data_IF_309888798323
#
_entry.id   IF_309888798323
#
_cell.length_a   1.000
_cell.length_b   1.000
_cell.length_c   1.000
_cell.angle_alpha   90.00
_cell.angle_beta   90.00
_cell.angle_gamma   90.00
#
_symmetry.space_group_name_H-M   'P 1'
#
loop_
_entity.id
_entity.type
_entity.pdbx_description
1 polymer ?
#
# COMPACT_ATOMS: atom_id res chain seq x y z
N UNK A 1 25.56 14.46 -2.87
CA UNK A 1 26.71 15.48 -2.63
C UNK A 1 27.00 15.37 -0.71
N UNK A 2 27.77 14.56 -0.38
CA UNK A 2 28.09 14.35 1.24
C UNK A 2 28.55 16.13 1.55
N UNK A 3 27.61 16.89 2.22
CA UNK A 3 28.06 17.85 2.94
C UNK A 3 27.41 17.04 4.46
N UNK A 4 28.79 16.97 5.45
CA UNK A 4 28.42 16.67 6.91
C UNK A 4 28.53 15.62 7.04
N UNK A 5 28.31 14.54 6.13
CA UNK A 5 28.04 13.25 6.66
C UNK A 5 26.46 12.84 6.02
N UNK A 6 26.01 13.57 5.95
CA UNK A 6 24.42 13.35 5.35
C UNK A 6 24.00 13.71 3.90
N UNK A 7 23.20 12.24 3.73
CA UNK A 7 22.72 12.55 1.62
C UNK A 7 21.78 13.40 2.22
N UNK A 8 22.17 14.59 0.92
CA UNK A 8 21.52 15.88 0.32
C UNK A 8 20.36 15.05 -0.68
N UNK A 9 19.49 15.20 -0.68
CA UNK A 9 18.12 14.60 -1.09
C UNK A 9 17.84 16.44 -2.48
N UNK A 10 17.83 16.57 -3.40
CA UNK A 10 16.96 17.11 -3.90
C UNK A 10 15.50 17.04 -4.03
N UNK A 11 15.28 18.42 -3.14
CA UNK A 11 13.28 18.07 -2.97
C UNK A 11 13.10 19.67 -3.55
N UNK A 12 11.79 19.37 -3.95
CA UNK A 12 10.74 20.08 -3.89
C UNK A 12 9.15 20.18 -4.04
N UNK A 13 8.14 20.37 -3.26
CA UNK A 13 6.99 20.15 -3.13
C UNK A 13 6.24 19.65 -4.11
N UNK A 14 6.54 20.41 -5.28
CA UNK A 14 5.63 19.71 -6.82
C UNK A 14 6.29 18.21 -7.06
N UNK A 15 7.54 18.04 -6.84
CA UNK A 15 7.68 16.41 -7.22
C UNK A 15 6.51 15.61 -6.37
N UNK A 16 6.02 15.60 -5.77
CA UNK A 16 4.88 15.18 -4.95
C UNK A 16 3.84 14.49 -6.42
N UNK A 17 3.09 15.68 -6.97
CA UNK A 17 2.71 15.29 -7.71
C UNK A 17 3.19 14.60 -9.16
N UNK A 18 4.41 14.76 -9.30
CA UNK A 18 5.36 14.02 -10.45
C UNK A 18 5.10 12.62 -9.97
N UNK A 19 5.57 12.41 -8.71
CA UNK A 19 5.57 11.13 -7.98
C UNK A 19 4.28 10.66 -8.54
N UNK A 20 3.30 10.93 -7.99
CA UNK A 20 1.87 10.71 -8.50
C UNK A 20 1.37 10.02 -9.84
N UNK A 21 2.03 11.17 -10.80
CA UNK A 21 1.96 10.81 -11.90
C UNK A 21 2.15 9.71 -12.49
N UNK A 22 3.49 9.30 -11.81
CA UNK A 22 4.54 8.21 -12.26
C UNK A 22 3.91 6.68 -11.63
N UNK A 23 3.60 6.99 -10.38
CA UNK A 23 2.88 6.26 -9.88
C UNK A 23 1.60 5.80 -10.75
N UNK A 24 0.77 6.61 -10.95
CA UNK A 24 -0.35 6.20 -11.54
C UNK A 24 -0.12 5.58 -13.18
N UNK A 25 1.17 5.71 -13.51
CA UNK A 25 1.34 5.38 -14.96
C UNK A 25 2.34 3.83 -14.73
N UNK A 26 2.73 3.77 -13.51
CA UNK A 26 3.18 2.42 -12.74
C UNK A 26 2.13 1.12 -13.16
N UNK A 27 1.32 1.82 -11.81
CA UNK A 27 0.44 0.87 -11.87
C UNK A 27 -0.60 0.45 -13.07
N UNK A 28 -1.25 1.45 -14.17
CA UNK A 28 -1.72 1.30 -15.40
C UNK A 28 -0.62 0.40 -16.09
N UNK A 29 0.80 0.57 -16.60
CA UNK A 29 1.45 -0.37 -16.75
C UNK A 29 1.40 -1.86 -16.19
N UNK A 30 1.62 -1.71 -15.01
CA UNK A 30 1.39 -3.45 -14.71
C UNK A 30 -0.36 -3.87 -14.54
N UNK A 31 -1.42 -2.59 -14.75
CA UNK A 31 -2.82 -3.77 -14.67
C UNK A 31 -2.69 -4.21 -15.81
N UNK A 32 -2.01 -3.86 -16.85
CA UNK A 32 -1.85 -3.61 -18.37
C UNK A 32 -0.87 -5.12 -18.73
N UNK A 33 -0.03 -5.46 -17.87
CA UNK A 33 0.64 -6.26 -18.02
C UNK A 33 -0.06 -7.77 -17.35
N UNK A 34 -0.75 -7.36 -16.24
CA UNK A 34 -1.52 -8.39 -15.84
C UNK A 34 -2.80 -8.49 -17.01
N UNK A 35 -3.46 -7.62 -17.24
CA UNK A 35 -4.21 -8.31 -18.14
C UNK A 35 -3.96 -8.52 -19.50
N UNK A 36 -2.49 -8.89 -19.93
CA UNK A 36 -2.21 -9.45 -21.25
C UNK A 36 -1.69 -11.09 -20.52
N UNK A 37 -1.16 -10.69 -19.05
CA UNK A 37 -0.14 -12.45 -18.77
C UNK A 37 -1.64 -13.55 -18.51
N UNK A 38 -2.31 -12.41 -17.41
CA UNK A 38 -3.20 -13.18 -16.67
C UNK A 38 -4.54 -12.88 -17.05
N UNK A 39 -4.88 -12.74 -18.05
CA UNK A 39 -6.32 -12.55 -18.39
C UNK A 39 -7.31 -13.57 -17.96
N UNK A 40 -7.21 -14.66 -17.53
CA UNK A 40 -8.03 -15.58 -16.81
C UNK A 40 -8.37 -14.89 -16.14
N UNK A 41 -7.44 -14.62 -14.95
CA UNK A 41 -7.71 -13.95 -13.63
C UNK A 41 -8.30 -12.99 -13.42
N UNK A 42 -8.11 -12.02 -14.97
CA UNK A 42 -8.87 -10.64 -15.01
C UNK A 42 -10.16 -11.05 -15.35
N UNK A 43 -10.82 -12.04 -16.53
CA UNK A 43 -12.25 -12.34 -16.93
C UNK A 43 -13.03 -13.22 -15.60
N UNK A 44 -11.76 -13.83 -14.72
CA UNK A 44 -12.48 -14.43 -13.73
C UNK A 44 -13.10 -13.55 -12.38
N UNK A 45 -12.20 -12.20 -12.57
CA UNK A 45 -12.53 -11.18 -11.44
C UNK A 45 -14.21 -10.45 -12.51
N UNK A 46 -14.01 -10.39 -13.43
CA UNK A 46 -14.94 -9.53 -14.76
C UNK A 46 -16.52 -10.11 -14.20
N UNK A 47 -16.10 -12.00 -14.86
CA UNK A 47 -17.42 -13.11 -14.00
C UNK A 47 -18.05 -12.39 -13.21
N UNK A 48 -17.53 -12.21 -11.87
CA UNK A 48 -18.03 -12.15 -10.19
C UNK A 48 -18.14 -10.57 -9.83
N UNK A 49 -18.16 -9.76 -10.65
CA UNK A 49 -17.98 -7.99 -10.21
C UNK A 49 -18.76 -7.66 -11.90
N UNK A 50 -20.15 -6.66 -10.41
CA UNK A 50 -20.49 -5.30 -11.85
C UNK A 50 -20.00 -3.67 -11.17
N UNK A 51 -20.19 -3.73 -11.84
CA UNK A 51 -19.52 -2.18 -11.95
C UNK A 51 -19.58 -1.18 -10.37
N UNK A 52 -20.71 -1.92 -9.82
CA UNK A 52 -20.90 -1.43 -8.49
C UNK A 52 -19.98 -1.81 -7.58
N UNK A 53 -19.15 -2.91 -7.72
CA UNK A 53 -17.71 -3.22 -7.30
C UNK A 53 -16.77 -2.31 -7.20
N UNK A 54 -16.54 -1.84 -8.24
CA UNK A 54 -15.25 -0.65 -8.47
C UNK A 54 -15.95 0.29 -8.25
N UNK A 55 -16.79 0.61 -8.09
CA UNK A 55 -17.32 2.08 -7.14
C UNK A 55 -17.32 1.88 -5.99
N UNK A 56 -17.31 0.74 -5.41
CA UNK A 56 -17.52 0.03 -4.27
C UNK A 56 -16.16 0.40 -3.41
N UNK A 57 -15.30 -0.34 -4.32
CA UNK A 57 -13.90 -0.38 -4.12
C UNK A 57 -13.17 1.27 -4.04
N UNK A 58 -13.40 2.08 -4.69
CA UNK A 58 -13.12 3.25 -5.36
C UNK A 58 -13.63 4.48 -4.11
N UNK A 59 -14.39 4.29 -3.94
CA UNK A 59 -15.50 5.39 -3.17
C UNK A 59 -14.41 4.69 -1.28
N UNK A 60 -14.83 3.49 -1.37
CA UNK A 60 -13.93 2.82 0.19
C UNK A 60 -12.42 3.05 0.07
N UNK A 61 -11.81 3.54 -0.65
CA UNK A 61 -10.35 3.58 -0.95
C UNK A 61 -10.50 4.99 -0.48
N UNK A 62 -11.10 6.23 -1.33
CA UNK A 62 -11.02 7.40 -0.83
C UNK A 62 -11.39 7.93 0.34
N UNK A 63 -12.42 7.35 0.57
CA UNK A 63 -13.02 7.22 2.01
C UNK A 63 -12.14 7.21 3.02
N UNK A 64 -11.69 5.56 3.04
CA UNK A 64 -10.47 5.49 4.47
C UNK A 64 -9.42 5.82 3.88
N UNK A 65 -8.72 6.45 2.73
CA UNK A 65 -7.53 7.26 2.72
C UNK A 65 -7.79 8.51 3.66
N UNK A 66 -8.65 9.45 3.46
CA UNK A 66 -8.63 10.13 3.98
C UNK A 66 -9.82 10.61 5.46
N UNK A 67 -9.91 9.76 6.07
CA UNK A 67 -10.36 9.48 7.52
C UNK A 67 -9.23 9.15 8.25
N UNK A 68 -8.42 7.51 7.81
CA UNK A 68 -7.07 7.50 8.62
C UNK A 68 -5.74 8.30 8.32
N UNK A 69 -5.76 8.64 7.22
CA UNK A 69 -4.85 9.64 7.20
C UNK A 69 -4.92 11.49 8.23
N UNK A 70 -6.31 11.45 8.03
CA UNK A 70 -6.78 12.93 8.66
C UNK A 70 -6.58 12.91 10.05
N UNK A 71 -7.45 11.59 10.64
CA UNK A 71 -7.24 10.55 11.77
C UNK A 71 -5.85 10.37 12.57
N UNK A 72 -5.01 10.37 11.78
CA UNK A 72 -3.46 10.53 12.31
C UNK A 72 -2.88 12.47 12.32
N UNK A 73 -2.84 12.69 11.28
CA UNK A 73 -2.71 13.72 11.28
C UNK A 73 -3.47 15.18 12.22
N UNK A 74 -4.34 14.94 12.14
CA UNK A 74 -5.36 15.67 13.03
C UNK A 74 -4.82 15.75 14.32
N UNK A 75 -3.87 14.92 15.37
CA UNK A 75 -3.53 14.23 16.47
C UNK A 75 -2.02 15.39 16.33
N UNK A 76 -1.73 15.66 15.24
CA UNK A 76 -0.33 16.44 15.21
C UNK A 76 -0.26 17.65 15.90
N UNK A 77 1.29 18.12 16.08
CA UNK A 77 0.96 19.73 16.69
C UNK A 77 0.91 20.54 15.96
N UNK A 78 0.66 20.27 14.11
CA UNK A 78 0.19 21.03 13.19
C UNK A 78 -0.76 20.28 12.40
N UNK A 79 -2.40 20.17 12.97
CA UNK A 79 -3.71 19.52 12.66
C UNK A 79 -3.40 19.86 10.98
N UNK A 80 -3.29 18.86 10.21
CA UNK A 80 -3.85 18.89 8.63
C UNK A 80 -4.27 17.92 8.22
N UNK A 81 -5.20 18.17 7.23
CA UNK A 81 -6.19 16.90 6.63
C UNK A 81 -5.29 16.37 5.48
N UNK A 82 -5.00 14.73 5.71
CA UNK A 82 -3.95 14.46 4.97
C UNK A 82 -5.42 13.05 4.57
N UNK A 83 -4.32 12.04 3.70
CA UNK A 83 -4.61 10.99 3.15
C UNK A 83 -3.40 9.96 3.54
N UNK A 84 -4.01 8.57 3.04
CA UNK A 84 -2.86 7.83 3.28
C UNK A 84 -3.11 6.61 2.36
N UNK A 85 -2.24 5.70 2.22
CA UNK A 85 -2.20 4.58 1.38
C UNK A 85 -2.44 3.49 2.00
N UNK A 86 -2.18 3.66 3.48
CA UNK A 86 -2.51 2.55 4.13
C UNK A 86 -4.28 2.64 4.12
N UNK A 87 -4.96 3.78 4.55
CA UNK A 87 -6.59 4.15 4.62
C UNK A 87 -7.00 4.09 3.33
N UNK A 88 -6.57 3.85 2.48
CA UNK A 88 -6.83 3.69 1.37
C UNK A 88 -6.93 1.90 1.04
N UNK A 89 -6.21 1.53 1.22
CA UNK A 89 -6.49 0.31 1.39
C UNK A 89 -6.97 -0.57 2.30
N UNK A 90 -7.11 -0.30 3.56
CA UNK A 90 -8.17 -0.93 4.53
C UNK A 90 -9.53 -0.62 4.00
N UNK A 91 -9.89 0.57 3.36
CA UNK A 91 -11.32 1.19 3.08
C UNK A 91 -11.69 0.38 2.14
N UNK A 92 -10.55 0.49 0.93
CA UNK A 92 -10.90 -0.60 -0.19
C UNK A 92 -11.60 -1.96 0.50
N UNK A 93 -11.04 -3.00 1.32
CA UNK A 93 -10.79 -3.72 1.76
C UNK A 93 -12.01 -4.00 2.45
N UNK A 94 -12.82 -3.10 3.45
CA UNK A 94 -13.83 -3.17 4.02
C UNK A 94 -14.96 -2.91 2.51
N UNK A 95 -15.11 -1.87 2.16
CA UNK A 95 -15.83 -1.66 1.30
C UNK A 95 -16.21 -2.61 0.10
N UNK A 96 -15.25 -3.56 -0.79
CA UNK A 96 -15.21 -4.25 -1.27
C UNK A 96 -15.68 -6.14 -0.49
N UNK A 97 -15.60 -6.47 0.61
CA UNK A 97 -16.35 -7.82 1.60
C UNK A 97 -17.29 -6.80 1.83
N UNK A 98 -17.90 -5.92 1.87
CA UNK A 98 -19.08 -5.52 2.49
C UNK A 98 -19.97 -5.98 0.82
N UNK A 99 -19.88 -5.17 -0.54
CA UNK A 99 -20.19 -5.67 -1.13
C UNK A 99 -20.20 -7.03 -2.18
N UNK A 100 -19.66 -7.43 -1.56
CA UNK A 100 -19.04 -9.25 -2.09
C UNK A 100 -20.45 -9.81 -0.93
N UNK A 101 -20.17 -9.55 0.32
CA UNK A 101 -21.17 -9.43 1.11
C UNK A 101 -22.66 -9.77 1.01
N UNK A 102 -23.00 -8.52 0.34
CA UNK A 102 -24.20 -8.26 0.17
C UNK A 102 -24.47 -9.13 -1.12
N UNK A 103 -23.84 -9.18 -1.48
CA UNK A 103 -23.99 -10.01 -3.09
C UNK A 103 -23.44 -11.29 -3.40
N UNK A 104 -23.56 -12.07 -2.09
CA UNK A 104 -23.46 -13.30 -2.18
C UNK A 104 -21.99 -14.01 -2.68
N UNK A 105 -21.23 -13.03 -3.46
CA UNK A 105 -19.48 -13.03 -3.81
C UNK A 105 -18.86 -13.74 -2.57
N UNK A 106 -18.44 -15.03 -3.13
CA UNK A 106 -17.60 -16.03 -1.91
C UNK A 106 -15.87 -16.29 -3.43
N UNK A 107 -15.16 -15.91 -2.07
CA UNK A 107 -13.76 -15.80 -2.96
C UNK A 107 -12.93 -14.47 -3.37
N UNK A 108 -11.66 -14.60 -3.78
CA UNK A 108 -10.67 -13.56 -3.54
C UNK A 108 -10.97 -12.67 -4.41
N UNK A 109 -10.91 -11.60 -4.69
CA UNK A 109 -11.13 -10.49 -5.73
C UNK A 109 -9.64 -9.79 -6.06
N UNK A 110 -8.66 -9.88 -5.35
CA UNK A 110 -7.88 -8.77 -5.16
C UNK A 110 -6.46 -9.39 -5.96
N UNK A 111 -6.21 -10.60 -6.35
CA UNK A 111 -5.23 -11.04 -7.41
C UNK A 111 -4.76 -10.35 -8.41
N UNK A 112 -5.99 -9.73 -9.26
CA UNK A 112 -5.49 -8.45 -10.54
C UNK A 112 -4.94 -7.78 -9.87
N UNK A 113 -5.07 -7.26 -9.12
CA UNK A 113 -4.30 -5.92 -8.63
C UNK A 113 -3.15 -6.00 -7.73
N UNK A 114 -2.43 -6.96 -7.48
CA UNK A 114 -1.53 -6.86 -6.53
C UNK A 114 -0.04 -6.68 -7.36
N UNK A 115 -0.17 -6.72 -8.34
CA UNK A 115 1.11 -5.89 -9.25
C UNK A 115 0.82 -4.50 -9.27
N UNK A 116 -0.10 -3.88 -10.09
CA UNK A 116 -0.78 -2.87 -9.94
C UNK A 116 -0.25 -1.94 -8.70
N UNK A 117 -1.10 -2.23 -7.87
CA UNK A 117 -0.69 -2.17 -6.28
C UNK A 117 0.76 -2.00 -5.83
N UNK A 118 1.67 -2.71 -6.10
CA UNK A 118 2.94 -2.85 -5.28
C UNK A 118 3.87 -1.34 -6.56
N UNK A 119 3.56 -1.78 -7.98
CA UNK A 119 4.23 -0.78 -9.16
C UNK A 119 3.29 0.97 -8.11
N UNK A 120 2.39 0.71 -7.62
CA UNK A 120 1.76 2.26 -7.48
C UNK A 120 3.13 2.55 -6.15
N UNK A 121 2.87 2.01 -5.10
CA UNK A 121 3.50 1.84 -3.75
C UNK A 121 5.13 2.29 -3.93
N UNK A 122 5.38 1.42 -4.86
CA UNK A 122 6.96 1.23 -5.23
C UNK A 122 7.74 2.71 -6.00
N UNK A 123 6.97 3.16 -6.48
CA UNK A 123 7.16 4.38 -7.63
C UNK A 123 6.67 5.99 -6.50
N UNK A 124 5.37 5.58 -5.97
CA UNK A 124 4.90 6.92 -5.24
C UNK A 124 5.89 7.11 -3.98
N UNK A 125 6.13 6.34 -3.69
CA UNK A 125 7.03 6.44 -2.14
C UNK A 125 8.68 7.08 -2.75
N UNK A 126 9.20 7.02 -3.92
CA UNK A 126 9.87 8.20 -4.31
C UNK A 126 9.73 9.53 -4.43
N UNK A 127 8.38 9.65 -4.98
CA UNK A 127 7.62 11.20 -5.30
C UNK A 127 7.52 11.76 -3.78
N UNK A 128 7.29 10.54 -2.46
CA UNK A 128 7.32 11.36 -0.93
C UNK A 128 8.27 11.56 -0.55
N UNK A 129 9.55 10.97 -1.18
CA UNK A 129 10.79 11.57 -0.26
C UNK A 129 11.48 12.58 -0.98
N UNK A 130 11.11 13.00 -2.49
CA UNK A 130 11.69 14.13 -3.19
C UNK A 130 10.71 15.26 -2.69
N UNK A 131 9.27 14.91 -2.46
CA UNK A 131 8.53 16.33 -1.77
C UNK A 131 9.13 16.62 -0.04
N UNK A 132 10.16 15.69 0.48
CA UNK A 132 10.78 16.14 1.56
C UNK A 132 9.61 16.43 3.00
N UNK A 133 9.72 17.39 3.74
CA UNK A 133 8.93 17.39 4.97
C UNK A 133 7.49 17.72 4.56
N UNK A 134 7.38 18.55 3.65
CA UNK A 134 5.58 18.85 3.62
C UNK A 134 5.08 17.59 3.34
N UNK A 135 5.59 16.55 2.91
CA UNK A 135 4.73 15.23 2.38
C UNK A 135 4.33 14.68 3.84
N UNK A 136 4.83 15.11 5.22
CA UNK A 136 4.67 14.05 6.62
C UNK A 136 4.84 12.63 6.31
N UNK A 137 5.73 12.05 5.25
CA UNK A 137 6.14 10.61 5.37
C UNK A 137 7.49 10.29 5.87
N UNK A 138 8.13 11.34 6.30
CA UNK A 138 9.39 11.02 7.10
C UNK A 138 9.73 10.92 8.09
N UNK A 139 10.87 10.65 8.32
CA UNK A 139 10.79 9.38 9.77
C UNK A 139 11.85 10.33 10.69
N UNK A 140 11.74 9.76 11.89
CA UNK A 140 12.74 10.57 13.34
C UNK A 140 14.56 10.71 12.53
N UNK A 141 14.81 11.15 13.44
CA UNK A 141 16.40 11.70 13.25
C UNK A 141 17.03 10.44 13.52
N UNK A 142 18.35 10.62 13.19
CA UNK A 142 19.07 8.95 12.59
C UNK A 142 20.37 9.35 12.71
N UNK A 143 21.44 8.55 13.64
CA UNK A 143 22.92 8.76 13.21
C UNK A 143 23.41 7.85 11.99
N UNK A 144 22.55 6.94 11.27
CA UNK A 144 23.14 6.41 10.77
C UNK A 144 24.00 6.83 9.32
N UNK A 145 24.38 6.12 8.75
CA UNK A 145 25.15 6.70 7.20
C UNK A 145 24.26 6.78 6.01
N UNK A 146 23.09 6.12 5.95
CA UNK A 146 22.08 6.44 5.22
C UNK A 146 20.99 7.01 5.38
N UNK A 147 21.50 8.27 6.69
CA UNK A 147 20.13 8.97 6.87
C UNK A 147 20.33 10.23 5.89
N UNK A 148 19.07 10.66 5.42
CA UNK A 148 18.50 11.98 4.30
C UNK A 148 18.35 13.02 5.12
N UNK A 149 18.86 14.13 4.68
CA UNK A 149 18.19 15.39 4.59
C UNK A 149 17.55 15.58 3.93
N UNK A 150 15.84 16.29 4.72
CA UNK A 150 14.55 16.20 3.45
C UNK A 150 14.21 17.73 3.36
N UNK A 151 15.31 19.04 4.14
CA UNK A 151 15.03 20.01 4.06
C UNK A 151 15.12 20.57 5.31
N UNK A 152 14.95 20.22 6.48
CA UNK A 152 15.01 20.54 7.44
C UNK A 152 16.36 21.12 8.21
N UNK A 153 17.20 20.27 7.46
CA UNK A 153 18.90 20.39 8.22
C UNK A 153 19.36 18.61 8.84
N UNK A 154 18.22 18.44 9.41
CA UNK A 154 18.39 17.14 9.87
C UNK A 154 18.91 15.75 9.30
N UNK A 155 19.34 15.04 9.70
CA UNK A 155 19.76 13.35 9.15
C UNK A 155 18.27 12.34 9.84
N UNK A 156 17.80 12.01 8.74
CA UNK A 156 16.27 11.27 8.94
C UNK A 156 16.54 9.86 8.38
N UNK A 157 15.64 8.82 9.20
CA UNK A 157 15.60 7.89 8.22
C UNK A 157 14.84 8.20 7.39
N UNK A 158 14.93 7.42 5.88
CA UNK A 158 14.54 7.32 4.34
C UNK A 158 13.63 6.55 4.60
N UNK A 159 12.45 6.71 5.60
CA UNK A 159 11.73 5.68 5.92
C UNK A 159 10.63 5.40 4.48
N UNK A 160 10.30 6.29 3.42
CA UNK A 160 10.04 6.36 1.97
C UNK A 160 10.83 4.86 1.23
N UNK A 161 11.83 5.86 0.79
CA UNK A 161 12.93 4.31 0.69
C UNK A 161 13.17 2.97 1.40
N UNK A 162 12.98 2.98 2.40
CA UNK A 162 12.71 1.66 3.07
C UNK A 162 11.06 0.76 2.64
N UNK A 163 9.87 1.84 2.76
CA UNK A 163 9.07 1.30 1.78
C UNK A 163 8.96 0.81 1.03
N UNK A 164 9.66 1.80 -0.22
CA UNK A 164 9.69 1.36 -1.59
C UNK A 164 10.77 0.01 -2.18
N UNK A 165 11.42 0.12 -1.05
CA UNK A 165 12.35 -1.28 -1.20
C UNK A 165 11.85 -2.79 -0.76
N UNK A 166 11.01 -2.68 0.40
CA UNK A 166 10.51 -3.77 0.63
C UNK A 166 8.91 -3.93 -0.60
N UNK A 167 8.73 -3.44 -0.95
CA UNK A 167 7.45 -3.51 -2.03
C UNK A 167 8.31 -4.06 -3.00
N UNK A 168 9.32 -3.41 -3.36
CA UNK A 168 9.88 -3.99 -4.79
C UNK A 168 10.23 -5.71 -4.43
N UNK A 169 11.15 -5.63 -3.54
CA UNK A 169 11.30 -6.93 -2.82
C UNK A 169 10.13 -8.17 -3.12
N UNK A 170 9.32 -7.48 -2.15
CA UNK A 170 8.00 -8.26 -2.22
C UNK A 170 6.99 -8.83 -3.98
N UNK A 171 7.81 -7.35 -4.56
CA UNK A 171 6.75 -7.65 -5.81
C UNK A 171 8.03 -8.86 -6.42
N UNK A 172 9.08 -8.40 -6.92
CA UNK A 172 10.33 -9.39 -7.08
C UNK A 172 9.40 -11.01 -7.18
N UNK A 173 9.57 -11.18 -4.97
CA UNK A 173 9.28 -12.43 -5.14
C UNK A 173 8.08 -12.80 -5.63
N UNK A 174 6.96 -12.12 -5.24
CA UNK A 174 5.29 -12.42 -6.17
C UNK A 174 5.77 -12.66 -7.20
N UNK A 175 5.80 -12.21 -8.24
CA UNK A 175 6.28 -12.14 -9.57
C UNK A 175 7.14 -13.69 -10.09
N UNK A 176 8.13 -13.34 -9.46
CA UNK A 176 9.17 -15.32 -9.65
C UNK A 176 7.74 -15.99 -9.65
N UNK A 177 7.26 -16.22 -7.81
CA UNK A 177 5.95 -17.36 -7.34
C UNK A 177 5.00 -17.38 -8.58
N UNK A 178 4.54 -15.93 -9.16
CA UNK A 178 3.60 -16.00 -9.94
C UNK A 178 3.69 -16.73 -11.03
N UNK A 179 4.76 -15.74 -11.86
CA UNK A 179 5.85 -17.35 -13.08
C UNK A 179 5.80 -18.69 -13.19
N UNK A 180 6.26 -18.79 -11.81
CA UNK A 180 6.37 -20.53 -11.66
C UNK A 180 4.97 -20.89 -11.09
N UNK A 181 3.83 -20.29 -10.91
CA UNK A 181 2.48 -21.71 -10.87
C UNK A 181 2.08 -21.47 -9.07
N UNK A 182 3.58 -21.05 -8.63
CA UNK A 182 3.10 -21.56 -7.21
C UNK A 182 1.47 -21.27 -6.46
N UNK A 183 1.26 -22.22 -5.75
CA UNK A 183 0.03 -22.47 -5.12
C UNK A 183 -0.19 -21.00 -4.53
N UNK A 184 0.20 -20.51 -3.46
CA UNK A 184 0.13 -19.41 -2.45
C UNK A 184 0.24 -18.19 -3.65
N UNK A 185 1.14 -17.64 -4.24
CA UNK A 185 1.03 -16.72 -5.22
C UNK A 185 -0.58 -16.63 -6.20
N UNK A 186 -0.81 -17.87 -6.65
CA UNK A 186 -2.40 -18.15 -7.60
C UNK A 186 -3.10 -17.72 -6.66
N UNK A 187 -3.64 -18.20 -5.18
CA UNK A 187 -4.78 -18.64 -4.93
C UNK A 187 -5.17 -17.90 -3.67
N UNK A 188 -3.31 -17.35 -3.10
CA UNK A 188 -4.05 -16.10 -1.81
C UNK A 188 -2.54 -15.10 -2.05
N UNK A 189 -2.02 -14.71 -3.44
CA UNK A 189 -1.52 -13.68 -3.88
C UNK A 189 -1.86 -12.31 -3.42
N UNK A 190 -3.32 -11.80 -3.31
CA UNK A 190 -3.76 -10.51 -2.61
C UNK A 190 -3.61 -10.82 -1.18
N UNK A 191 -3.59 -11.64 -0.42
CA UNK A 191 -4.38 -12.04 0.84
C UNK A 191 -2.10 -11.84 1.55
N UNK A 192 -1.37 -12.62 0.91
CA UNK A 192 -0.12 -12.18 1.15
C UNK A 192 1.17 -10.95 1.03
N UNK A 193 0.13 -9.98 -0.24
CA UNK A 193 0.43 -8.61 -0.68
C UNK A 193 -0.15 -7.82 0.50
N UNK A 194 -1.25 -8.03 0.72
CA UNK A 194 -1.25 -7.24 2.27
C UNK A 194 -0.72 -7.37 3.79
N UNK A 195 -0.91 -8.75 4.12
CA UNK A 195 -0.14 -9.20 5.15
C UNK A 195 1.52 -8.49 4.93
N UNK A 196 2.58 -8.65 3.58
CA UNK A 196 3.68 -7.90 3.40
C UNK A 196 3.25 -6.64 3.47
N UNK A 197 2.89 -5.75 2.81
CA UNK A 197 2.41 -4.06 3.31
C UNK A 197 2.60 -4.09 4.09
N UNK A 198 1.44 -5.03 5.78
CA UNK A 198 0.97 -4.52 6.91
C UNK A 198 2.18 -4.65 7.81
N UNK A 199 2.49 -5.95 7.65
CA UNK A 199 3.97 -5.84 8.26
C UNK A 199 5.05 -5.48 8.07
N UNK A 200 5.69 -4.66 7.15
CA UNK A 200 6.56 -4.22 6.55
C UNK A 200 5.80 -2.95 7.20
N UNK A 201 4.71 -1.90 7.19
CA UNK A 201 4.41 -0.57 7.25
C UNK A 201 4.04 -0.77 9.18
N UNK A 202 3.98 -2.03 9.68
CA UNK A 202 4.08 -1.82 11.03
C UNK A 202 5.50 -1.52 11.58
N UNK A 203 6.39 -1.89 11.05
CA UNK A 203 7.38 -2.23 11.46
C UNK A 203 8.10 -0.22 11.28
N UNK A 204 7.98 -0.12 9.91
CA UNK A 204 8.41 1.53 9.37
C UNK A 204 7.46 2.31 10.36
N UNK A 205 6.78 2.03 11.02
CA UNK A 205 5.60 3.18 11.49
C UNK A 205 6.46 3.75 12.95
N UNK A 206 6.98 2.71 13.92
CA UNK A 206 8.08 3.07 15.04
C UNK A 206 8.64 4.43 14.38
N UNK A 207 9.14 4.14 13.19
CA UNK A 207 10.69 5.67 13.02
C UNK A 207 9.44 7.02 12.32
N UNK A 208 8.57 6.83 12.66
CA UNK A 208 7.80 7.79 12.33
C UNK A 208 7.48 8.56 13.25
N UNK A 209 7.64 10.25 13.16
CA UNK A 209 7.14 11.08 14.03
C UNK A 209 5.77 10.90 14.33
N UNK A 210 4.72 10.49 14.44
CA UNK A 210 3.20 10.11 14.69
C UNK A 210 3.10 10.11 16.08
N UNK A 211 2.01 10.70 15.99
CA UNK A 211 1.75 10.75 17.73
C UNK A 211 0.61 9.78 17.72
N UNK A 212 1.24 8.88 19.57
CA UNK A 212 0.98 7.65 20.11
C UNK A 212 -0.84 8.12 19.92
N UNK A 213 -1.59 6.38 20.34
CA UNK A 213 -2.74 6.20 20.69
C UNK A 213 -3.03 5.75 21.50
N UNK A 214 -2.03 4.54 21.98
CA UNK A 214 -2.09 3.78 23.30
C UNK A 214 -0.06 3.24 23.39
N UNK A 215 0.33 3.54 23.95
CA UNK A 215 1.69 2.94 24.20
C UNK A 215 2.88 3.55 23.20
N UNK A 216 3.34 2.49 22.38
CA UNK A 216 4.57 3.44 21.36
C UNK A 216 2.93 3.31 20.22
N UNK A 217 1.84 2.44 19.98
CA UNK A 217 1.41 2.45 18.70
C UNK A 217 0.25 3.62 18.28
N UNK A 218 0.70 4.45 17.32
CA UNK A 218 -0.18 4.66 16.38
C UNK A 218 -1.36 4.61 15.64
N UNK A 219 -2.54 5.18 15.42
CA UNK A 219 -3.12 4.67 14.27
C UNK A 219 -3.15 3.67 13.30
N UNK A 220 -1.42 3.60 12.50
CA UNK A 220 -1.44 3.16 11.38
C UNK A 220 -0.89 1.55 12.22
N UNK A 221 -0.37 1.23 13.21
CA UNK A 221 -0.26 0.23 13.77
C UNK A 221 -1.32 -0.97 14.15
N UNK A 222 -3.02 -0.31 14.59
CA UNK A 222 -3.95 -0.96 14.67
C UNK A 222 -4.73 -1.52 13.55
N UNK A 223 -4.69 -0.45 12.59
CA UNK A 223 -4.75 -0.76 10.85
C UNK A 223 -3.93 -1.99 10.79
N UNK A 224 -2.77 -2.00 10.71
CA UNK A 224 -1.48 -3.13 10.16
C UNK A 224 -2.18 -4.37 11.18
N UNK A 225 -2.73 -4.61 12.33
CA UNK A 225 -2.88 -5.77 12.98
C UNK A 225 -4.22 -5.93 12.31
N UNK A 226 -4.95 -5.04 11.99
CA UNK A 226 -6.38 -5.52 11.74
C UNK A 226 -5.89 -6.31 10.00
N UNK A 227 -5.27 -5.25 8.81
CA UNK A 227 -5.25 -6.10 7.87
C UNK A 227 -3.97 -7.57 7.83
N UNK A 228 -3.47 -7.12 9.04
CA UNK A 228 -2.51 -8.57 9.30
C UNK A 228 -3.22 -9.75 9.69
N UNK A 229 -4.20 -9.69 10.43
CA UNK A 229 -5.25 -10.61 10.68
C UNK A 229 -6.52 -10.87 9.84
N UNK A 230 -6.91 -10.27 9.10
CA UNK A 230 -7.80 -10.32 7.59
C UNK A 230 -7.29 -11.25 6.87
N UNK A 231 -6.02 -11.37 5.97
CA UNK A 231 -4.78 -11.63 5.46
C UNK A 231 -4.38 -12.96 6.24
N UNK A 232 -4.14 -12.98 7.04
CA UNK A 232 -4.06 -14.75 7.72
C UNK A 232 -5.32 -15.36 7.87
N UNK A 233 -6.37 -14.98 7.98
CA UNK A 233 -7.76 -15.61 8.24
C UNK A 233 -8.11 -16.11 6.98
N UNK A 234 -7.91 -15.09 6.18
CA UNK A 234 -8.22 -16.16 4.49
C UNK A 234 -7.49 -16.60 4.16
N UNK A 235 -5.99 -16.82 4.21
CA UNK A 235 -5.18 -17.71 4.31
C UNK A 235 -5.48 -19.34 4.69
N UNK A 236 -5.41 -19.11 6.27
CA UNK A 236 -6.08 -19.67 6.62
C UNK A 236 -7.16 -20.72 6.50
N UNK A 237 -8.17 -20.42 6.40
CA UNK A 237 -9.65 -20.76 6.03
C UNK A 237 -9.13 -21.26 3.92
N UNK A 238 -8.35 -21.20 3.33
CA UNK A 238 -8.00 -22.07 2.12
C UNK A 238 -8.89 -21.67 1.36
N UNK A 239 -10.05 -20.48 1.38
CA UNK A 239 -11.25 -20.74 0.46
C UNK A 239 -11.00 -20.99 -0.80
N UNK A 240 -11.78 -21.32 -1.56
CA UNK A 240 -11.46 -21.52 -3.31
C UNK A 240 -11.36 -20.08 -3.93
N UNK A 241 -10.56 -20.31 -5.09
CA UNK A 241 -11.63 -19.36 -6.31
C UNK A 241 -12.79 -18.95 -6.28
N UNK A 242 -13.88 -17.78 -6.59
CA UNK A 242 -15.58 -18.26 -6.86
C UNK A 242 -15.15 -18.97 -7.47
N UNK A 243 -16.34 -20.35 -7.93
CA UNK A 243 -16.93 -21.18 -8.91
C UNK A 243 -17.10 -20.34 -9.97
N UNK A 244 -16.65 -21.00 -11.35
CA UNK A 244 -17.03 -20.10 -12.22
C UNK A 244 -18.61 -20.91 -12.71
N UNK A 245 -19.24 -20.20 -12.88
CA UNK A 245 -20.52 -20.70 -12.99
C UNK A 245 -20.33 -21.13 -14.27
N UNK A 246 -20.87 -22.47 -14.45
CA UNK A 246 -21.22 -22.76 -16.00
C UNK A 246 -22.43 -22.28 -16.55
N UNK A 247 -21.90 -20.95 -17.30
CA UNK A 247 -23.14 -20.48 -18.32
C UNK A 247 -23.56 -22.62 -19.50
#
# INVERSE_FOLDING_TARGET
MLIDGVLHVAIAPWYHYVGDLAAWLAAFLGARWVFRHRRTSVEGLARHTAPGYFISLAAGAALGAWLLGSLNTLRDARPVLSHSIAGALAGAIVAVELWKWLRGVRGSTGGPFVIPLCLGIVVGRWGCLFAGMGDQTYGVPTGLPWGVNLGDGISRHPVQIYESLAMAAFLAVYWHALAMGRPWAVRHGFHVFVLAYAVQRFAWEFLKPYPPVFGPFNVFHFVMIGLSAYALIWIARDRPPPAVARA
#
